data_IF_612172187630
#
_entry.id   IF_612172187630
#
_cell.length_a   1.000
_cell.length_b   1.000
_cell.length_c   1.000
_cell.angle_alpha   90.00
_cell.angle_beta   90.00
_cell.angle_gamma   90.00
#
_symmetry.space_group_name_H-M   'P 1'
#
loop_
_entity.id
_entity.type
_entity.pdbx_description
1 polymer ?
#
# COMPACT_ATOMS: atom_id res chain seq x y z
N UNK A 1 33.05 17.26 19.94
CA UNK A 1 33.10 15.82 19.56
C UNK A 1 32.40 16.13 18.62
N UNK A 2 32.14 15.98 17.40
CA UNK A 2 31.21 15.80 16.09
C UNK A 2 30.57 14.51 16.64
N UNK A 3 28.71 15.08 16.43
CA UNK A 3 28.35 13.62 16.97
C UNK A 3 27.70 13.55 15.32
N UNK A 4 28.37 12.20 14.93
CA UNK A 4 28.26 11.81 13.48
C UNK A 4 26.83 11.37 13.41
N UNK A 5 26.06 12.29 13.79
CA UNK A 5 23.89 11.29 13.70
C UNK A 5 24.19 10.12 11.94
N UNK A 6 23.85 9.24 12.71
CA UNK A 6 23.47 8.35 11.42
C UNK A 6 22.14 7.92 10.58
N UNK A 7 22.17 8.21 9.60
CA UNK A 7 20.35 7.94 9.20
C UNK A 7 19.96 6.35 9.72
N UNK A 8 18.30 6.49 10.16
CA UNK A 8 18.09 5.18 11.07
C UNK A 8 18.08 4.62 9.63
N UNK A 9 18.44 3.29 9.89
CA UNK A 9 18.43 2.49 9.20
C UNK A 9 16.86 1.71 8.66
N UNK A 10 16.75 1.58 7.09
CA UNK A 10 16.12 1.88 5.72
C UNK A 10 15.28 2.80 5.96
N UNK A 11 15.29 4.01 6.50
CA UNK A 11 14.77 5.31 6.23
C UNK A 11 13.51 5.26 4.93
N UNK A 12 14.95 5.52 4.22
CA UNK A 12 14.78 5.76 2.28
C UNK A 12 13.78 4.46 2.41
N UNK A 13 14.46 3.47 2.62
CA UNK A 13 13.50 2.37 1.96
C UNK A 13 11.70 2.24 2.67
N UNK A 14 11.99 2.30 3.74
CA UNK A 14 10.52 2.75 4.08
C UNK A 14 9.73 3.82 3.40
N UNK A 15 10.47 4.68 3.23
CA UNK A 15 9.05 5.75 2.54
C UNK A 15 9.26 5.24 1.07
N UNK A 16 10.05 4.57 0.33
CA UNK A 16 10.01 4.42 -1.28
C UNK A 16 9.06 3.48 -1.40
N UNK A 17 9.32 2.07 0.01
CA UNK A 17 7.85 1.16 -0.25
C UNK A 17 6.60 1.82 0.52
N UNK A 18 6.54 2.41 1.02
CA UNK A 18 5.43 3.43 1.21
C UNK A 18 4.72 4.05 0.08
N UNK A 19 5.40 4.49 -0.62
CA UNK A 19 5.37 4.78 -2.06
C UNK A 19 4.34 3.79 -2.68
N UNK A 20 5.50 3.50 -3.12
CA UNK A 20 5.14 1.41 -4.17
C UNK A 20 3.81 1.24 -3.56
N UNK A 21 3.50 1.21 -2.36
CA UNK A 21 2.32 -0.38 -1.69
C UNK A 21 0.76 1.16 -2.61
N UNK A 22 0.93 2.37 -2.54
CA UNK A 22 -0.01 3.08 -3.04
C UNK A 22 -0.15 2.76 -5.00
N UNK A 23 0.98 2.63 -5.54
CA UNK A 23 1.21 2.52 -6.72
C UNK A 23 1.05 1.33 -7.28
N UNK A 24 1.27 0.62 -5.78
CA UNK A 24 0.68 -1.54 -6.53
C UNK A 24 -0.17 -1.59 -5.78
N UNK A 25 -1.31 -0.69 -5.12
CA UNK A 25 -2.40 -0.83 -5.05
C UNK A 25 -3.50 -1.08 -6.76
N UNK A 26 -2.91 0.75 -7.23
CA UNK A 26 -4.06 0.59 -8.47
C UNK A 26 -3.93 -0.64 -9.29
N UNK A 27 -2.27 -1.25 -9.54
CA UNK A 27 -2.45 -2.14 -10.68
C UNK A 27 -1.91 -3.80 -10.25
N UNK A 28 -1.88 -3.95 -8.85
CA UNK A 28 -1.51 -5.47 -8.48
C UNK A 28 -2.09 -5.41 -7.34
N UNK A 29 -3.18 -4.49 -7.09
CA UNK A 29 -4.07 -5.28 -5.61
C UNK A 29 -3.11 -5.88 -4.24
N UNK A 30 -3.17 -6.91 -4.31
CA UNK A 30 -2.24 -7.98 -3.16
C UNK A 30 -1.16 -7.84 -3.46
N UNK A 31 -0.06 -7.55 -4.17
CA UNK A 31 1.01 -6.59 -3.82
C UNK A 31 1.28 -5.08 -3.39
N UNK A 32 0.45 -4.49 -3.54
CA UNK A 32 0.17 -3.83 -2.66
C UNK A 32 0.03 -3.77 -1.40
N UNK A 33 -0.36 -4.77 -0.97
CA UNK A 33 -1.48 -5.33 0.59
C UNK A 33 0.60 -5.43 1.37
N UNK A 34 0.94 -6.53 0.45
CA UNK A 34 2.05 -7.27 1.14
C UNK A 34 3.54 -5.62 1.24
N UNK A 35 3.71 -5.15 0.38
CA UNK A 35 4.75 -4.18 0.44
C UNK A 35 4.02 -2.99 1.69
N UNK A 36 2.66 -2.91 2.05
CA UNK A 36 2.21 -1.96 2.64
C UNK A 36 2.85 -2.37 4.23
N UNK A 37 2.59 -3.93 4.28
CA UNK A 37 2.68 -5.33 5.72
C UNK A 37 3.96 -4.41 5.87
N UNK A 38 4.76 -4.59 4.50
CA UNK A 38 6.52 -5.15 5.73
C UNK A 38 6.91 -3.95 5.65
N UNK A 39 6.67 -2.67 5.40
CA UNK A 39 6.72 -1.22 5.46
C UNK A 39 6.05 -0.58 6.93
N UNK A 40 5.20 -1.28 7.37
CA UNK A 40 4.64 -1.23 8.86
C UNK A 40 5.58 -2.00 9.76
N UNK A 41 6.09 -3.20 9.41
CA UNK A 41 6.58 -3.87 10.13
C UNK A 41 7.88 -3.14 10.30
N UNK A 42 8.75 -2.78 9.32
CA UNK A 42 10.19 -2.05 9.23
C UNK A 42 9.79 -0.82 9.86
N UNK A 43 9.16 0.20 9.61
CA UNK A 43 8.27 0.65 10.28
C UNK A 43 8.62 1.32 11.68
N UNK A 44 7.98 0.41 12.40
CA UNK A 44 7.99 -0.03 13.88
C UNK A 44 9.37 -0.77 14.51
N UNK A 45 9.97 -1.38 13.90
CA UNK A 45 11.58 -1.56 14.48
C UNK A 45 12.16 -0.53 14.02
N UNK A 46 11.95 0.57 13.06
CA UNK A 46 13.31 1.77 12.90
C UNK A 46 12.38 2.45 14.39
N UNK A 47 11.18 2.90 14.26
CA UNK A 47 10.98 3.69 15.50
C UNK A 47 11.45 3.41 17.03
N UNK A 48 11.56 1.87 16.83
CA UNK A 48 12.21 1.53 18.03
C UNK A 48 13.04 1.51 18.57
N UNK A 49 14.45 1.67 17.47
CA UNK A 49 15.54 1.86 17.40
C UNK A 49 15.76 3.61 17.77
N UNK A 50 14.93 4.09 17.11
CA UNK A 50 15.26 5.87 17.38
C UNK A 50 14.56 6.19 18.79
N UNK A 51 13.75 5.51 19.52
CA UNK A 51 13.35 5.46 20.45
C UNK A 51 14.29 5.45 21.60
N UNK A 52 14.66 4.29 21.42
CA UNK A 52 16.18 3.76 22.60
C UNK A 52 17.08 5.17 22.63
N UNK A 53 17.82 5.50 21.33
CA UNK A 53 18.70 6.53 21.02
C UNK A 53 18.35 7.54 20.26
N UNK A 54 17.83 8.42 20.35
CA UNK A 54 17.00 9.38 19.41
C UNK A 54 17.90 10.52 19.19
N UNK A 55 19.17 11.11 20.21
CA UNK A 55 20.22 11.86 19.55
C UNK A 55 21.05 11.20 18.69
N UNK A 56 21.96 9.68 18.57
CA UNK A 56 21.96 9.10 17.06
C UNK A 56 21.58 9.14 16.05
N UNK A 57 19.97 9.15 15.85
CA UNK A 57 19.92 8.90 14.75
C UNK A 57 19.18 10.32 13.67
N UNK A 58 19.24 10.51 12.13
CA UNK A 58 18.30 11.38 11.68
C UNK A 58 17.18 10.43 10.94
N UNK A 59 16.48 11.28 10.35
CA UNK A 59 15.68 10.54 9.38
C UNK A 59 14.37 10.01 9.84
N UNK A 60 14.11 10.22 10.93
CA UNK A 60 12.87 9.79 11.59
C UNK A 60 11.59 10.29 10.73
N UNK A 61 11.50 11.36 10.24
CA UNK A 61 10.25 12.03 9.92
C UNK A 61 10.18 11.12 8.24
N UNK A 62 11.50 10.57 7.68
CA UNK A 62 10.82 9.64 6.19
C UNK A 62 10.40 8.37 6.68
N UNK A 63 10.80 7.79 8.01
CA UNK A 63 10.11 6.70 8.63
C UNK A 63 8.69 6.45 8.97
N UNK A 64 8.41 8.16 9.73
CA UNK A 64 7.10 8.05 9.87
C UNK A 64 5.84 8.48 8.67
N UNK A 65 6.89 9.47 7.46
CA UNK A 65 5.79 9.21 6.33
C UNK A 65 5.67 7.94 5.90
N UNK A 66 6.30 7.16 5.67
CA UNK A 66 6.55 6.17 4.63
C UNK A 66 5.46 4.99 5.83
N UNK A 67 5.32 5.24 6.82
CA UNK A 67 4.57 4.30 7.64
C UNK A 67 2.72 4.97 7.29
N UNK A 68 2.93 6.15 7.40
CA UNK A 68 1.46 7.29 7.24
C UNK A 68 1.17 6.54 5.59
N UNK A 69 1.99 6.99 4.43
CA UNK A 69 1.82 6.30 3.85
C UNK A 69 1.45 4.75 3.24
N UNK A 70 1.43 4.02 4.19
CA UNK A 70 1.67 2.01 4.03
C UNK A 70 0.22 2.28 4.53
N UNK A 71 -0.38 2.83 5.30
CA UNK A 71 -1.23 2.98 6.19
C UNK A 71 -2.41 2.92 5.21
N UNK A 72 -2.57 4.37 4.71
CA UNK A 72 -3.25 4.77 3.56
C UNK A 72 -3.29 3.99 2.32
N UNK A 73 -2.49 3.09 2.08
CA UNK A 73 -2.41 2.30 0.78
C UNK A 73 -2.75 1.10 1.18
N UNK A 74 -2.67 0.57 2.53
CA UNK A 74 -3.27 -0.58 3.23
C UNK A 74 -4.89 -0.02 3.08
N UNK A 75 -5.30 1.19 3.70
CA UNK A 75 -7.11 1.31 3.75
C UNK A 75 -7.41 1.43 2.19
N UNK A 76 -7.07 2.24 1.42
CA UNK A 76 -7.71 2.08 0.10
C UNK A 76 -7.40 0.77 -1.08
N UNK A 77 -6.40 0.16 -0.69
CA UNK A 77 -6.69 -1.29 -1.49
C UNK A 77 -7.54 -2.22 -0.51
N UNK A 78 -8.01 -2.10 0.65
CA UNK A 78 -8.97 -2.90 1.75
C UNK A 78 -10.24 -2.46 0.63
N UNK A 79 -10.68 -0.86 1.06
CA UNK A 79 -11.54 -0.39 0.16
C UNK A 79 -11.84 -1.20 -1.11
N UNK A 80 -11.07 -0.93 -1.84
CA UNK A 80 -10.97 -1.45 -3.37
C UNK A 80 -11.55 -2.87 -3.57
N UNK A 81 -10.78 -3.62 -2.33
CA UNK A 81 -11.21 -5.13 -2.43
C UNK A 81 -13.07 -5.45 -2.06
N UNK A 82 -13.42 -4.57 -1.29
CA UNK A 82 -14.43 -4.28 -0.53
C UNK A 82 -15.79 -3.99 -1.89
N UNK A 83 -15.44 -2.99 -2.44
CA UNK A 83 -15.82 -2.65 -3.71
C UNK A 83 -16.20 -3.87 -4.69
N UNK A 84 -14.88 -4.33 -5.22
CA UNK A 84 -14.76 -5.22 -6.24
C UNK A 84 -16.05 -6.66 -5.61
N UNK A 85 -15.66 -7.18 -4.38
CA UNK A 85 -16.36 -8.11 -4.26
C UNK A 85 -18.05 -7.63 -4.11
N UNK A 86 -17.93 -6.34 -3.47
CA UNK A 86 -19.72 -6.27 -3.31
C UNK A 86 -20.18 -5.56 -4.65
N UNK A 87 -19.31 -5.35 -5.71
CA UNK A 87 -19.47 -5.68 -7.29
C UNK A 87 -20.05 -6.83 -7.58
N UNK A 88 -19.35 -7.81 -7.58
CA UNK A 88 -19.28 -9.29 -7.65
C UNK A 88 -20.71 -9.79 -7.33
N UNK A 89 -20.45 -9.43 -5.83
CA UNK A 89 -22.36 -10.23 -5.44
C UNK A 89 -23.26 -9.58 -5.97
N UNK A 90 -23.09 -8.50 -6.10
CA UNK A 90 -24.49 -7.13 -7.07
C UNK A 90 -25.26 -7.98 -8.40
N UNK A 91 -23.73 -7.79 -9.04
CA UNK A 91 -23.84 -8.38 -10.07
C UNK A 91 -24.05 -9.97 -10.70
N UNK A 92 -24.28 -10.58 -9.74
CA UNK A 92 -24.82 -11.88 -9.68
C UNK A 92 -23.55 -12.75 -10.14
N UNK A 93 -22.33 -12.83 -9.79
CA UNK A 93 -21.65 -13.11 -9.77
C UNK A 93 -20.64 -13.52 -11.21
N UNK A 94 -20.01 -14.01 -11.58
CA UNK A 94 -19.52 -14.21 -12.89
C UNK A 94 -20.47 -13.95 -14.05
N UNK A 95 -21.51 -14.78 -14.09
CA UNK A 95 -23.05 -14.53 -14.82
C UNK A 95 -23.23 -12.93 -15.42
N UNK A 96 -23.54 -12.56 -14.22
CA UNK A 96 -23.95 -11.28 -14.92
C UNK A 96 -22.33 -10.47 -15.94
N UNK A 97 -21.31 -10.92 -15.56
CA UNK A 97 -19.84 -10.05 -15.94
C UNK A 97 -20.09 -10.76 -17.48
N UNK A 98 -20.51 -12.06 -17.64
CA UNK A 98 -20.33 -12.91 -18.78
C UNK A 98 -21.95 -12.02 -19.87
N UNK A 99 -22.64 -11.95 -19.01
CA UNK A 99 -24.29 -11.16 -19.85
C UNK A 99 -23.75 -9.74 -20.07
N UNK A 100 -23.07 -8.76 -19.65
CA UNK A 100 -22.86 -7.76 -20.00
C UNK A 100 -21.40 -7.52 -20.49
N UNK A 101 -20.38 -8.78 -20.95
CA UNK A 101 -19.83 -8.82 -21.87
C UNK A 101 -20.31 -9.66 -23.33
N UNK A 102 -21.40 -9.92 -23.05
CA UNK A 102 -22.70 -10.81 -24.68
C UNK A 102 -22.82 -9.53 -25.03
N UNK A 103 -23.33 -8.62 -24.22
CA UNK A 103 -23.94 -7.64 -25.06
C UNK A 103 -23.04 -6.77 -25.47
N UNK A 104 -22.04 -6.52 -25.48
CA UNK A 104 -20.85 -5.52 -25.86
C UNK A 104 -20.70 -5.92 -27.24
N UNK A 105 -20.48 -7.35 -27.28
CA UNK A 105 -20.11 -7.97 -28.13
C UNK A 105 -21.14 -8.09 -29.26
N UNK A 106 -22.02 -8.35 -29.00
CA UNK A 106 -23.11 -8.35 -30.23
C UNK A 106 -22.86 -6.46 -31.04
N UNK A 107 -22.24 -7.27 -32.22
CA UNK A 107 -22.68 -6.28 -33.10
C UNK A 107 -23.50 -5.90 -33.52
N UNK A 108 -23.73 -4.32 -33.16
CA UNK A 108 -25.36 -3.39 -33.29
C UNK A 108 -25.38 -4.01 -34.74
N UNK A 109 -26.32 -4.63 -35.03
CA UNK A 109 -26.89 -5.27 -35.86
C UNK A 109 -27.93 -4.55 -36.72
N UNK A 110 -27.26 -3.47 -36.94
CA UNK A 110 -27.67 -2.49 -38.56
C UNK A 110 -27.27 -3.26 -39.99
#
# INVERSE_FOLDING_TARGET
MELNKQELPNATLILILGILSIVGCCCYGIVGVIFGIITLILAKKAMEIYNANPEMYLGYQNVKLGRILAIIGLVLSALFLLTFIGALIFYGGMEGLEEFQREMMEPQGM
#
